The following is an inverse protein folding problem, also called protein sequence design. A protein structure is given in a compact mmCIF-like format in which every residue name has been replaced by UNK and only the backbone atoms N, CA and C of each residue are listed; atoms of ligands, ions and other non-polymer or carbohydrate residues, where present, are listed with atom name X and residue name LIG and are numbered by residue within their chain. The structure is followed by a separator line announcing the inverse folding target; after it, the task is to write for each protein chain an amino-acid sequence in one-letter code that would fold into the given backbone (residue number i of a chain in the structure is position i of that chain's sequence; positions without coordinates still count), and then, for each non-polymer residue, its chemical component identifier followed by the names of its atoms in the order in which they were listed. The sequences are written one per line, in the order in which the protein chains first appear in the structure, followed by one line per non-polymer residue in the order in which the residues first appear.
data_IF_622924711088
#
_entry.id   IF_622924711088
#
_cell.length_a   1.000
_cell.length_b   1.000
_cell.length_c   1.000
_cell.angle_alpha   90.00
_cell.angle_beta   90.00
_cell.angle_gamma   90.00
#
_symmetry.space_group_name_H-M   'P 1'
#
loop_
_entity.id
_entity.type
_entity.pdbx_description
1 polymer ?
#
# COMPACT_ATOMS: atom_id res chain seq x y z
N UNK A 1 -10.38 -15.62 -17.50
CA UNK A 1 -10.14 -14.28 -17.87
C UNK A 1 -9.26 -13.29 -16.46
N UNK A 2 -8.08 -13.51 -16.90
CA UNK A 2 -7.86 -12.16 -15.85
C UNK A 2 -8.52 -11.04 -16.61
N UNK A 3 -8.34 -10.10 -15.27
CA UNK A 3 -9.93 -9.01 -16.07
C UNK A 3 -8.29 -7.89 -16.04
N UNK A 4 -7.57 -7.82 -17.14
CA UNK A 4 -7.07 -6.38 -17.36
C UNK A 4 -6.83 -5.15 -17.29
N UNK A 5 -6.77 -5.14 -15.67
CA UNK A 5 -7.50 -3.70 -15.26
C UNK A 5 -5.87 -2.88 -15.65
N UNK A 6 -6.87 -1.68 -15.67
CA UNK A 6 -5.88 -0.60 -16.31
C UNK A 6 -5.02 -0.07 -15.06
N UNK A 7 -3.82 0.07 -14.76
CA UNK A 7 -2.97 0.59 -14.00
C UNK A 7 -2.57 1.86 -14.41
N UNK A 8 -3.29 3.56 -13.80
CA UNK A 8 -2.28 4.34 -14.18
C UNK A 8 -1.74 5.08 -12.28
N UNK A 9 -0.82 5.99 -13.33
CA UNK A 9 0.50 6.83 -11.87
C UNK A 9 -0.46 8.28 -12.32
N UNK A 10 -0.90 8.64 -11.13
CA UNK A 10 -1.11 9.67 -10.99
C UNK A 10 -0.10 10.71 -11.92
N UNK A 11 0.78 10.71 -11.31
CA UNK A 11 1.82 11.78 -11.36
C UNK A 11 2.33 11.65 -13.29
N UNK A 12 1.51 10.72 -14.08
CA UNK A 12 1.13 11.09 -15.49
C UNK A 12 0.28 12.40 -15.88
N UNK A 13 -0.94 12.31 -14.77
CA UNK A 13 -1.62 13.79 -15.03
C UNK A 13 -0.83 14.19 -14.27
N UNK A 14 -0.39 14.64 -12.89
CA UNK A 14 -0.11 15.57 -12.56
C UNK A 14 0.97 16.36 -13.46
N UNK A 15 1.87 15.81 -14.30
CA UNK A 15 2.45 16.44 -15.26
C UNK A 15 1.63 17.66 -16.09
N UNK A 16 0.53 16.83 -16.92
CA UNK A 16 -0.12 18.51 -17.20
C UNK A 16 -0.88 19.36 -16.60
N UNK A 17 -0.13 19.30 -15.32
CA UNK A 17 -0.37 20.69 -14.84
C UNK A 17 -2.17 20.96 -13.64
N UNK A 18 -2.65 21.84 -14.24
CA UNK A 18 -3.62 22.07 -13.30
C UNK A 18 -5.08 21.12 -14.25
N UNK A 19 -4.91 21.33 -15.23
CA UNK A 19 -5.78 20.56 -16.05
C UNK A 19 -5.50 18.68 -15.79
N UNK A 20 -4.89 18.17 -15.55
CA UNK A 20 -4.49 16.85 -15.24
C UNK A 20 -4.91 16.42 -13.46
N UNK A 21 -4.72 17.55 -12.86
CA UNK A 21 -5.26 18.17 -11.20
C UNK A 21 -6.46 17.73 -11.46
N UNK A 22 -7.23 18.86 -11.95
CA UNK A 22 -8.76 18.52 -12.62
C UNK A 22 -9.46 17.21 -12.92
N UNK A 23 -8.69 16.62 -13.72
CA UNK A 23 -9.09 15.29 -13.96
C UNK A 23 -9.38 14.22 -12.82
N UNK A 24 -8.02 14.15 -12.58
CA UNK A 24 -7.91 13.13 -11.12
C UNK A 24 -9.00 13.37 -10.04
N UNK A 25 -9.17 14.70 -9.95
CA UNK A 25 -10.67 14.96 -8.78
C UNK A 25 -11.90 14.49 -9.37
N UNK A 26 -11.80 14.74 -10.49
CA UNK A 26 -13.23 14.22 -11.19
C UNK A 26 -13.47 12.86 -10.98
N UNK A 27 -12.05 12.19 -11.30
CA UNK A 27 -12.33 10.47 -10.94
C UNK A 27 -12.15 9.97 -9.84
N UNK A 28 -11.52 10.95 -9.05
CA UNK A 28 -11.54 10.58 -7.25
C UNK A 28 -13.18 10.86 -6.80
N UNK A 29 -13.64 11.69 -7.17
CA UNK A 29 -14.97 12.37 -6.47
C UNK A 29 -15.87 10.78 -6.82
N UNK A 30 -16.02 9.47 -7.84
CA UNK A 30 -16.88 8.58 -8.08
C UNK A 30 -16.27 7.36 -6.63
N UNK A 31 -15.02 7.84 -6.30
CA UNK A 31 -14.19 6.34 -4.98
C UNK A 31 -15.46 6.59 -3.90
N UNK A 32 -15.44 5.38 -3.35
CA UNK A 32 -16.18 5.46 -1.95
C UNK A 32 -15.63 4.40 -1.07
N UNK A 33 -15.29 4.50 0.25
CA UNK A 33 -14.82 3.91 0.85
C UNK A 33 -15.29 3.83 2.24
N UNK A 34 -16.52 3.47 2.26
CA UNK A 34 -17.33 3.62 3.83
C UNK A 34 -16.92 2.90 4.90
N UNK A 35 -15.79 1.29 4.37
CA UNK A 35 -15.47 0.98 5.41
C UNK A 35 -14.04 1.28 6.13
N UNK A 36 -13.23 2.46 5.29
CA UNK A 36 -12.18 2.96 6.02
C UNK A 36 -12.28 4.58 5.22
N UNK A 37 -12.92 5.68 5.86
CA UNK A 37 -12.65 6.94 5.24
C UNK A 37 -11.06 7.58 5.36
N UNK A 38 -10.75 7.01 5.90
CA UNK A 38 -9.13 7.59 6.00
C UNK A 38 -8.26 7.19 4.81
N UNK A 39 -8.99 5.88 4.00
CA UNK A 39 -8.55 5.30 2.37
C UNK A 39 -9.49 6.47 1.85
N UNK A 40 -10.14 6.86 1.68
CA UNK A 40 -11.34 7.66 1.35
C UNK A 40 -10.77 8.81 0.95
N UNK A 41 -10.58 9.78 2.28
CA UNK A 41 -9.94 11.20 2.05
C UNK A 41 -8.80 11.21 1.55
N UNK A 42 -7.60 10.07 2.15
CA UNK A 42 -6.29 10.30 1.33
C UNK A 42 -6.67 9.96 -0.01
N UNK A 43 -7.24 9.63 -0.90
CA UNK A 43 -7.12 9.84 -2.27
C UNK A 43 -7.77 11.08 -2.72
N UNK A 44 -8.85 11.68 -2.06
CA UNK A 44 -9.40 12.57 -2.55
C UNK A 44 -8.97 13.64 -2.61
N UNK A 45 -7.74 13.88 -1.15
CA UNK A 45 -7.70 15.16 -0.68
C UNK A 45 -5.91 15.19 -0.43
N UNK A 46 -5.49 14.17 -0.19
CA UNK A 46 -4.12 14.46 -0.03
C UNK A 46 -2.89 13.70 -1.35
N UNK A 47 -3.65 12.63 -2.10
CA UNK A 47 -2.58 11.76 -2.73
C UNK A 47 -2.22 12.50 -3.66
N UNK A 48 -2.88 14.16 -4.37
CA UNK A 48 -2.24 14.17 -5.30
C UNK A 48 -0.56 15.13 -4.97
N UNK A 49 -1.18 15.87 -3.64
CA UNK A 49 -0.09 16.66 -2.79
C UNK A 49 0.61 16.18 -2.41
N UNK A 50 0.70 14.49 -1.67
CA UNK A 50 1.96 13.72 -1.40
C UNK A 50 2.38 13.34 -2.94
N UNK A 51 2.04 13.28 -4.15
CA UNK A 51 2.53 12.60 -5.17
C UNK A 51 3.66 13.86 -5.66
N UNK A 52 2.73 15.27 -5.71
CA UNK A 52 3.86 16.42 -6.19
C UNK A 52 5.15 17.02 -5.37
N UNK A 53 4.87 16.14 -3.77
CA UNK A 53 5.93 16.54 -3.05
C UNK A 53 6.87 14.90 -2.91
N UNK A 54 6.66 14.16 -3.62
CA UNK A 54 7.24 13.09 -3.82
C UNK A 54 7.38 12.43 -2.46
N UNK A 55 6.34 12.69 -1.45
CA UNK A 55 6.48 11.70 -0.24
C UNK A 55 5.79 10.18 -0.55
N UNK A 56 5.21 9.92 -1.20
CA UNK A 56 4.16 8.57 -1.82
C UNK A 56 4.09 8.70 -3.36
N UNK A 57 3.50 7.84 -4.15
CA UNK A 57 2.87 7.50 -5.56
C UNK A 57 1.86 6.76 -5.65
N UNK A 58 0.91 7.76 -6.12
CA UNK A 58 -0.29 6.92 -5.72
C UNK A 58 -0.80 6.26 -7.08
N UNK A 59 -1.15 4.82 -7.51
CA UNK A 59 -1.46 4.47 -8.23
C UNK A 59 -3.23 4.40 -8.73
N UNK A 60 -4.12 4.66 -9.44
CA UNK A 60 -5.79 4.37 -9.67
C UNK A 60 -5.65 2.67 -10.52
N UNK A 61 -6.77 1.88 -9.96
CA UNK A 61 -6.93 0.86 -11.07
C UNK A 61 -8.19 1.14 -11.55
N UNK A 62 -8.38 0.98 -12.65
CA UNK A 62 -9.30 1.46 -13.40
C UNK A 62 -10.24 0.15 -13.97
N UNK A 63 -11.62 0.01 -14.29
CA UNK A 63 -12.03 -1.28 -14.96
C UNK A 63 -12.10 -0.79 -16.77
N UNK A 64 -11.62 -1.86 -17.26
CA UNK A 64 -11.65 -1.43 -19.05
C UNK A 64 -13.06 -1.72 -19.06
N UNK A 65 -13.71 -2.52 -18.60
CA UNK A 65 -15.57 -2.37 -19.07
C UNK A 65 -16.27 -1.18 -19.13
N UNK A 66 -16.11 -0.61 -17.68
CA UNK A 66 -16.70 0.44 -17.76
C UNK A 66 -15.78 1.57 -17.30
N UNK A 67 -14.56 1.52 -17.67
CA UNK A 67 -13.98 3.10 -17.30
C UNK A 67 -14.12 3.64 -16.00
N UNK A 68 -14.29 3.01 -14.78
CA UNK A 68 -14.29 3.11 -13.47
C UNK A 68 -13.68 3.07 -12.96
N UNK A 69 -12.92 3.86 -11.70
CA UNK A 69 -11.71 3.70 -10.58
C UNK A 69 -12.56 2.23 -9.35
N UNK A 70 -11.86 1.53 -9.48
CA UNK A 70 -12.14 0.06 -8.87
C UNK A 70 -11.56 -0.18 -7.70
N UNK A 71 -10.18 0.76 -7.24
CA UNK A 71 -9.56 0.62 -6.40
C UNK A 71 -8.10 1.62 -6.84
N UNK A 72 -7.29 1.67 -5.72
CA UNK A 72 -6.46 2.37 -5.82
C UNK A 72 -5.15 1.44 -4.84
N UNK A 73 -3.96 2.18 -4.71
CA UNK A 73 -2.84 1.84 -4.14
C UNK A 73 -1.96 2.81 -4.07
N UNK A 74 -1.43 3.50 -2.89
CA UNK A 74 0.08 4.08 -2.93
C UNK A 74 1.32 3.30 -2.17
N UNK A 75 2.54 3.51 -3.08
CA UNK A 75 3.57 3.18 -2.45
C UNK A 75 4.80 4.78 -2.29
N UNK A 76 5.38 4.15 -1.18
CA UNK A 76 6.74 4.61 -1.13
C UNK A 76 7.99 3.96 -0.38
N UNK A 77 8.66 4.36 -0.33
CA UNK A 77 9.88 3.91 0.78
C UNK A 77 9.92 4.62 2.04
N UNK A 78 10.46 3.23 3.06
CA UNK A 78 10.45 3.72 4.55
C UNK A 78 11.50 3.02 4.88
N UNK A 79 12.46 3.23 5.49
CA UNK A 79 12.55 2.91 6.71
C UNK A 79 12.30 2.04 7.88
N UNK A 80 12.63 0.71 7.94
CA UNK A 80 12.09 -0.22 8.85
C UNK A 80 13.01 -0.84 9.97
N UNK A 81 12.96 -0.90 11.13
CA UNK A 81 13.73 -1.86 11.88
C UNK A 81 13.09 -3.37 12.06
N UNK A 82 13.79 -4.50 12.26
CA UNK A 82 13.01 -5.30 12.26
C UNK A 82 13.81 -6.39 13.23
N UNK A 83 12.46 -6.83 14.18
CA UNK A 83 13.41 -8.27 15.04
C UNK A 83 13.01 -9.78 14.23
N UNK A 84 14.25 -10.12 13.66
CA UNK A 84 14.04 -11.64 13.23
C UNK A 84 14.05 -12.86 13.40
N UNK A 85 13.48 -13.00 14.91
CA UNK A 85 13.78 -13.88 16.16
C UNK A 85 12.52 -15.17 15.22
N UNK A 86 11.69 -14.63 14.99
CA UNK A 86 10.58 -14.79 14.80
C UNK A 86 10.21 -15.65 13.30
N UNK A 87 11.19 -15.02 12.67
CA UNK A 87 11.43 -15.64 10.79
C UNK A 87 12.06 -16.80 10.95
N UNK A 88 11.74 -17.62 9.99
CA UNK A 88 12.28 -18.49 9.33
C UNK A 88 13.68 -18.12 8.91
N UNK A 89 15.08 -19.05 8.98
CA UNK A 89 15.89 -18.58 9.09
C UNK A 89 16.23 -18.47 7.43
N UNK A 90 14.85 -18.58 6.09
CA UNK A 90 15.40 -18.14 5.01
C UNK A 90 14.87 -16.52 4.65
N UNK A 91 14.04 -16.48 5.33
CA UNK A 91 13.57 -14.94 5.47
C UNK A 91 14.52 -13.99 6.07
N UNK A 92 14.84 -14.75 7.13
CA UNK A 92 15.86 -13.73 8.14
C UNK A 92 17.37 -14.03 7.22
N UNK A 93 18.19 -14.50 6.47
CA UNK A 93 18.77 -14.83 5.59
C UNK A 93 18.81 -13.50 4.51
N UNK A 94 17.76 -13.49 4.24
CA UNK A 94 17.13 -12.44 2.78
C UNK A 94 17.16 -11.15 3.52
N UNK A 95 16.71 -10.81 4.72
CA UNK A 95 16.84 -9.93 5.23
C UNK A 95 17.99 -8.92 5.78
N UNK A 96 18.96 -9.77 6.25
CA UNK A 96 20.12 -9.72 6.66
C UNK A 96 21.44 -9.55 5.03
N UNK A 97 20.85 -9.95 3.91
CA UNK A 97 21.36 -9.35 2.91
C UNK A 97 21.26 -7.67 2.42
N UNK A 98 20.26 -7.24 2.99
CA UNK A 98 20.22 -5.91 2.44
C UNK A 98 19.72 -4.89 3.23
N UNK A 99 20.21 -5.26 4.46
CA UNK A 99 20.14 -4.26 6.21
C UNK A 99 21.35 -4.65 6.82
N UNK A 100 21.19 -3.74 7.66
CA UNK A 100 22.37 -3.27 8.52
C UNK A 100 21.83 -3.94 10.18
N UNK A 101 22.49 -4.71 10.46
CA UNK A 101 22.17 -4.90 11.78
C UNK A 101 22.93 -4.47 12.90
N UNK A 102 21.90 -4.18 13.95
CA UNK A 102 22.80 -2.96 14.93
C UNK A 102 22.81 -4.26 15.91
N UNK A 103 24.05 -3.78 16.30
CA UNK A 103 24.98 -4.90 17.27
C UNK A 103 24.92 -4.94 18.91
N UNK A 104 23.94 -3.69 19.10
CA UNK A 104 23.44 -3.38 20.60
C UNK A 104 22.31 -4.35 20.96
N UNK A 105 21.59 -4.41 19.82
CA UNK A 105 20.15 -5.16 20.11
C UNK A 105 19.69 -5.92 19.35
N UNK A 106 20.95 -6.60 18.36
CA UNK A 106 20.21 -7.58 17.12
C UNK A 106 19.60 -7.46 16.15
N UNK A 107 18.79 -6.48 16.26
CA UNK A 107 17.73 -5.82 14.88
C UNK A 107 18.38 -5.66 14.06
N UNK A 108 17.36 -5.58 12.67
CA UNK A 108 18.28 -5.29 11.52
C UNK A 108 17.30 -3.88 10.62
N UNK A 109 17.90 -3.03 10.32
CA UNK A 109 17.51 -1.51 9.82
C UNK A 109 17.73 -1.54 8.66
N UNK A 110 16.29 -1.38 7.80
CA UNK A 110 16.42 -1.50 6.26
C UNK A 110 15.13 -0.84 5.37
N UNK A 111 16.16 -0.54 4.22
CA UNK A 111 14.58 0.35 3.76
C UNK A 111 13.85 -0.42 2.83
N UNK A 112 12.29 -0.45 3.13
CA UNK A 112 11.68 -1.32 2.77
C UNK A 112 10.37 -0.06 1.66
N UNK A 113 9.94 -1.20 0.70
CA UNK A 113 9.06 -0.75 0.29
C UNK A 113 7.44 -0.60 0.83
N UNK A 114 6.60 0.64 1.42
CA UNK A 114 5.52 0.79 1.88
C UNK A 114 4.46 0.99 1.00
N UNK A 115 3.39 0.11 1.38
CA UNK A 115 2.10 -0.04 0.31
C UNK A 115 1.61 0.58 1.76
N UNK A 116 1.20 2.05 1.56
CA UNK A 116 0.64 2.70 2.55
C UNK A 116 -0.78 3.00 2.57
N UNK A 117 -1.34 2.91 1.48
CA UNK A 117 -2.56 3.19 1.16
C UNK A 117 -3.47 1.62 0.25
N UNK A 118 -4.26 1.12 0.28
CA UNK A 118 -4.94 -0.06 -0.44
C UNK A 118 -6.19 -0.02 -0.24
N UNK A 119 -7.17 0.56 -1.25
CA UNK A 119 -8.22 0.58 -1.05
C UNK A 119 -9.09 0.41 -2.17
N UNK A 120 -10.39 -0.62 -1.96
CA UNK A 120 -11.24 -0.69 -2.87
C UNK A 120 -12.50 0.48 -3.28
N UNK A 121 -12.73 0.45 -4.06
CA UNK A 121 -13.69 1.38 -4.24
C UNK A 121 -15.35 0.46 -3.98
N UNK A 122 -16.11 0.94 -3.16
CA UNK A 122 -17.31 0.51 -2.55
C UNK A 122 -18.21 1.22 -2.97
N UNK A 123 -18.71 2.11 -3.95
CA UNK A 123 -19.63 2.71 -5.05
C UNK A 123 -20.47 1.51 -5.20
N UNK A 124 -21.87 1.55 -4.69
CA UNK A 124 -22.85 1.02 -5.38
C UNK A 124 -23.01 0.68 -6.95
N UNK A 125 -22.92 1.55 -7.63
CA UNK A 125 -23.07 1.76 -9.04
C UNK A 125 -22.02 1.01 -9.90
N UNK A 126 -20.39 0.70 -8.92
CA UNK A 126 -18.98 0.06 -9.94
C UNK A 126 -19.40 -1.45 -9.14
N UNK A 127 -20.55 -2.12 -8.47
CA UNK A 127 -20.02 -3.54 -7.95
C UNK A 127 -18.75 -4.21 -7.33
N UNK A 128 -19.04 -5.03 -7.37
CA UNK A 128 -17.73 -5.94 -6.60
C UNK A 128 -16.93 -6.44 -7.91
N UNK A 129 -16.26 -5.30 -8.37
CA UNK A 129 -15.91 -5.39 -9.72
C UNK A 129 -14.38 -6.31 -9.65
N UNK A 130 -13.79 -5.68 -8.39
CA UNK A 130 -11.93 -6.14 -8.06
C UNK A 130 -12.26 -6.83 -6.73
N UNK A 131 -11.49 -7.93 -6.16
CA UNK A 131 -11.23 -8.82 -5.41
C UNK A 131 -10.49 -7.66 -4.46
N UNK A 132 -10.27 -7.92 -3.48
CA UNK A 132 -8.86 -7.42 -2.19
C UNK A 132 -7.63 -7.82 -2.70
N UNK A 133 -7.53 -9.24 -2.90
CA UNK A 133 -6.48 -9.93 -3.44
C UNK A 133 -5.90 -9.82 -5.13
N UNK A 134 -6.46 -9.38 -6.08
CA UNK A 134 -6.36 -9.21 -6.99
C UNK A 134 -6.24 -7.77 -7.09
N UNK A 135 -6.95 -6.86 -5.87
CA UNK A 135 -5.81 -5.14 -6.00
C UNK A 135 -4.67 -5.45 -5.27
N UNK A 136 -4.76 -6.04 -4.36
CA UNK A 136 -3.07 -6.39 -3.55
C UNK A 136 -1.92 -7.09 -3.91
N UNK A 137 -2.32 -7.62 -5.46
CA UNK A 137 -1.38 -8.74 -6.08
C UNK A 137 -1.24 -7.63 -7.36
N UNK A 138 -2.04 -6.45 -7.82
CA UNK A 138 -1.85 -5.70 -8.91
C UNK A 138 -0.93 -4.68 -8.18
N UNK A 139 -0.74 -4.30 -6.80
CA UNK A 139 0.04 -3.41 -6.04
C UNK A 139 1.90 -4.02 -6.12
N UNK A 140 1.58 -5.56 -5.21
CA UNK A 140 2.99 -5.82 -5.34
C UNK A 140 3.68 -6.31 -6.77
N UNK A 141 2.69 -6.81 -7.70
CA UNK A 141 3.46 -6.41 -9.23
C UNK A 141 4.13 -5.19 -9.17
N UNK A 142 3.02 -3.74 -9.47
CA UNK A 142 4.32 -3.20 -8.93
C UNK A 142 5.25 -2.71 -8.16
N UNK A 143 5.25 -2.96 -7.08
CA UNK A 143 6.52 -3.29 -6.39
C UNK A 143 7.68 -3.63 -6.59
N UNK A 144 7.49 -4.92 -7.23
CA UNK A 144 8.17 -5.80 -8.23
C UNK A 144 9.05 -5.10 -9.39
N UNK A 145 8.24 -3.99 -10.29
CA UNK A 145 9.01 -3.56 -11.00
C UNK A 145 9.63 -2.67 -10.04
N UNK A 146 9.40 -1.90 -9.57
CA UNK A 146 10.45 -1.21 -8.46
C UNK A 146 11.61 -1.55 -7.97
N UNK A 147 11.45 -3.00 -7.73
CA UNK A 147 12.24 -3.68 -7.59
C UNK A 147 13.49 -3.86 -8.20
N UNK A 148 12.84 -4.47 -9.77
CA UNK A 148 13.32 -4.67 -10.57
C UNK A 148 14.69 -3.12 -11.24
N UNK A 149 14.14 -2.13 -11.03
CA UNK A 149 14.85 -0.90 -11.17
C UNK A 149 15.64 -0.52 -10.17
N UNK A 150 15.42 -0.45 -9.40
CA UNK A 150 16.01 -0.03 -7.84
C UNK A 150 16.66 -0.77 -6.20
N UNK A 151 16.40 -2.37 -7.15
CA UNK A 151 16.59 -3.52 -5.54
C UNK A 151 15.71 -3.13 -4.91
N UNK A 152 15.82 -4.09 -3.47
CA UNK A 152 15.30 -4.09 -2.59
C UNK A 152 14.48 -5.65 -2.19
N UNK A 153 14.40 -5.91 -1.02
CA UNK A 153 13.34 -7.78 -1.34
C UNK A 153 12.43 -7.17 0.09
N UNK A 154 12.25 -6.07 0.68
CA UNK A 154 11.12 -6.48 1.31
C UNK A 154 9.76 -5.41 1.20
N UNK A 155 8.52 -5.37 1.34
CA UNK A 155 7.58 -5.14 1.19
C UNK A 155 6.74 -4.87 2.46
N UNK A 156 6.33 -3.68 2.84
CA UNK A 156 5.45 -3.75 4.31
C UNK A 156 4.17 -2.92 3.94
N UNK A 157 3.21 -3.34 4.60
CA UNK A 157 2.26 -2.42 4.95
C UNK A 157 1.61 -2.09 6.64
N UNK A 158 0.87 -1.00 6.98
CA UNK A 158 0.20 -1.16 8.14
C UNK A 158 -1.35 -1.61 8.20
N UNK A 159 -1.85 -2.38 8.78
CA UNK A 159 -3.10 -2.83 8.87
C UNK A 159 -3.77 -2.62 10.37
N UNK A 160 -4.97 -1.68 10.46
CA UNK A 160 -6.00 -2.21 11.64
C UNK A 160 -5.61 -3.40 12.36
N UNK A 161 -5.80 -3.22 13.52
CA UNK A 161 -5.79 -5.11 14.37
C UNK A 161 -7.05 -5.07 14.45
N UNK A 162 -7.65 -5.67 13.25
CA UNK A 162 -8.82 -6.56 13.08
C UNK A 162 -8.60 -7.90 12.30
N UNK A 163 -9.09 -9.07 12.73
CA UNK A 163 -9.16 -10.14 12.71
C UNK A 163 -9.10 -10.61 11.08
N UNK A 164 -10.34 -10.15 10.66
CA UNK A 164 -10.65 -10.29 9.29
C UNK A 164 -9.17 -10.01 8.25
N UNK A 165 -8.96 -8.20 8.32
CA UNK A 165 -7.49 -7.84 7.66
C UNK A 165 -6.53 -8.69 8.46
N UNK A 166 -6.24 -9.12 9.71
CA UNK A 166 -5.21 -10.10 9.74
C UNK A 166 -5.18 -11.07 9.06
N UNK A 167 -6.11 -11.82 9.35
CA UNK A 167 -6.31 -13.36 8.18
C UNK A 167 -6.43 -13.21 6.52
N UNK A 168 -6.74 -12.16 6.46
CA UNK A 168 -6.34 -11.26 4.67
C UNK A 168 -4.71 -11.59 4.02
N UNK A 169 -4.18 -10.41 5.28
CA UNK A 169 -2.68 -10.11 4.78
C UNK A 169 -2.00 -11.32 5.45
N UNK A 170 -1.61 -11.97 6.74
CA UNK A 170 -1.25 -13.00 7.14
C UNK A 170 -1.49 -14.42 6.46
N UNK A 171 -3.03 -14.92 6.31
CA UNK A 171 -3.10 -16.15 6.40
C UNK A 171 -3.10 -16.38 4.55
N UNK A 172 -3.97 -15.71 3.64
CA UNK A 172 -4.34 -15.75 2.89
C UNK A 172 -3.28 -15.33 1.34
N UNK A 173 -2.37 -13.68 1.69
CA UNK A 173 -1.58 -13.26 1.42
C UNK A 173 -0.08 -13.46 1.92
N UNK A 174 0.14 -14.12 2.76
CA UNK A 174 1.57 -14.56 3.11
C UNK A 174 2.43 -13.93 3.40
N UNK A 175 1.86 -12.49 4.67
CA UNK A 175 2.83 -11.51 5.09
C UNK A 175 2.95 -12.24 6.47
N UNK A 176 3.95 -11.70 7.09
CA UNK A 176 4.37 -11.67 8.96
C UNK A 176 4.34 -10.72 9.20
N UNK A 177 3.67 -10.97 10.28
CA UNK A 177 3.84 -9.42 11.57
C UNK A 177 5.41 -9.27 12.20
N UNK A 178 5.44 -7.93 12.44
CA UNK A 178 7.01 -7.76 12.99
C UNK A 178 6.70 -7.05 13.74
N UNK A 179 5.86 -6.00 13.97
CA UNK A 179 5.53 -4.64 14.93
C UNK A 179 4.48 -4.48 15.04
N UNK A 180 3.85 -4.03 16.52
CA UNK A 180 2.72 -3.25 16.56
C UNK A 180 3.11 -1.60 16.78
N UNK A 181 2.05 -0.35 15.80
CA UNK A 181 2.76 0.85 16.34
C UNK A 181 1.28 0.98 17.00
N UNK A 182 1.40 1.83 17.79
CA UNK A 182 -0.26 2.91 17.99
C UNK A 182 0.25 4.38 17.83
N UNK A 183 -0.66 4.81 16.96
CA UNK A 183 -0.69 6.22 16.76
C UNK A 183 -1.96 6.90 16.74
N UNK A 184 -1.33 8.19 17.55
CA UNK A 184 -2.47 9.26 18.50
C UNK A 184 -3.15 9.67 16.98
N UNK A 185 -4.15 9.55 16.60
CA UNK A 185 -4.71 10.78 15.65
C UNK A 185 -4.99 12.06 16.86
N UNK A 186 -5.18 12.95 15.74
CA UNK A 186 -5.97 13.78 16.22
C UNK A 186 -6.72 14.21 16.83
N UNK A 187 -7.52 14.09 18.21
CA UNK A 187 -9.08 13.63 18.66
C UNK A 187 -9.24 12.55 19.01
N UNK A 188 -9.28 11.83 20.00
CA UNK A 188 -9.98 10.18 20.46
C UNK A 188 -9.52 9.62 19.67
N UNK A 189 -9.01 8.68 20.48
CA UNK A 189 -9.04 7.08 20.24
C UNK A 189 -7.89 6.85 19.84
N UNK A 190 -6.16 6.16 20.24
CA UNK A 190 -5.54 5.37 20.02
C UNK A 190 -5.83 4.20 18.85
N UNK A 191 -5.27 4.39 17.56
CA UNK A 191 -5.19 3.48 17.05
C UNK A 191 -4.31 2.46 16.87
N UNK A 192 -4.28 1.58 16.90
CA UNK A 192 -3.33 -0.05 17.42
C UNK A 192 -3.15 -0.16 15.75
N UNK A 193 -1.96 -0.26 15.30
CA UNK A 193 -1.45 -0.64 13.91
C UNK A 193 -0.50 -1.70 13.95
N UNK A 194 -0.68 -3.11 13.39
CA UNK A 194 0.00 -4.08 12.88
C UNK A 194 0.92 -3.62 11.86
N UNK A 195 2.03 -3.71 11.81
CA UNK A 195 3.03 -3.62 10.91
C UNK A 195 3.28 -5.07 10.63
N UNK A 196 3.21 -5.32 8.72
CA UNK A 196 3.27 -6.82 8.30
C UNK A 196 4.17 -6.54 7.11
N UNK A 197 5.23 -7.29 7.02
CA UNK A 197 6.10 -7.41 5.87
C UNK A 197 6.40 -8.87 5.31
N UNK A 198 6.66 -8.51 3.87
CA UNK A 198 6.44 -9.96 2.92
C UNK A 198 8.07 -9.31 2.41
N UNK A 199 8.86 -10.88 2.33
CA UNK A 199 10.30 -10.84 1.56
C UNK A 199 9.36 -11.15 -0.11
N UNK A 200 10.11 -10.41 -1.21
CA UNK A 200 9.52 -10.16 -2.34
C UNK A 200 10.96 -10.90 -3.14
#
# INVERSE_FOLDING_TARGET
MEDDFLVLNIREYIKMGKAGEDMLRQVFSSFKCEKNLDVESFLTEQSIDFTKKNQSVTYIVISPDKNNIVGYFTITIKPITVNTDEFSNTVRRKIARVSEQNSDNGKYSLSAYLIAQLGKNYDDSIGNTISGDNLLSIALGKVKELQYMASGMVVFLESENKDRLLDFYEKQNGFKRFETKVTKKYKENSHTLVQLLKVI
#
